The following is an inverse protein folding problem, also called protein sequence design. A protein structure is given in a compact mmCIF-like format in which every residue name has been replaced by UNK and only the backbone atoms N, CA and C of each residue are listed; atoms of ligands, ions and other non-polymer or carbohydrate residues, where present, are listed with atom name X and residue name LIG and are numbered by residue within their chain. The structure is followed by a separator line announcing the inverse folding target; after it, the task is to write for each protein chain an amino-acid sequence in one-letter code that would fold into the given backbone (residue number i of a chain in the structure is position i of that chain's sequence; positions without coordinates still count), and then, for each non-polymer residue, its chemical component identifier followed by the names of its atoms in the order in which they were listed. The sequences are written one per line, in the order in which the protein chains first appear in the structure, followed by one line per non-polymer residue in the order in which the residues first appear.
data_IF_184531106920
#
_entry.id   IF_184531106920
#
_cell.length_a   1.000
_cell.length_b   1.000
_cell.length_c   1.000
_cell.angle_alpha   90.00
_cell.angle_beta   90.00
_cell.angle_gamma   90.00
#
_symmetry.space_group_name_H-M   'P 1'
#
loop_
_entity.id
_entity.type
_entity.pdbx_description
1 polymer ?
#
# COMPACT_ATOMS: atom_id res chain seq x y z
N UNK A 1 44.82 8.88 -5.30
CA UNK A 1 43.63 8.08 -6.02
C UNK A 1 42.19 9.12 -6.15
N UNK A 2 42.02 9.63 -5.46
CA UNK A 2 40.93 10.78 -4.88
C UNK A 2 41.31 11.67 -5.93
N UNK A 3 41.75 12.05 -6.32
CA UNK A 3 42.48 13.25 -7.30
C UNK A 3 41.50 12.63 -8.61
N UNK A 4 42.06 11.53 -9.24
CA UNK A 4 41.32 10.89 -10.24
C UNK A 4 40.39 10.77 -10.52
N UNK A 5 39.52 10.33 -8.93
CA UNK A 5 37.86 9.73 -9.28
C UNK A 5 37.53 11.41 -9.18
N UNK A 6 37.79 12.65 -8.52
CA UNK A 6 36.92 13.76 -8.50
C UNK A 6 37.38 14.40 -9.97
N UNK A 7 38.15 13.98 -10.73
CA UNK A 7 38.55 14.68 -12.43
C UNK A 7 37.36 14.00 -12.98
N UNK A 8 37.69 12.27 -13.26
CA UNK A 8 36.69 11.94 -14.00
C UNK A 8 35.39 12.16 -13.61
N UNK A 9 34.64 12.26 -12.39
CA UNK A 9 33.38 12.69 -11.93
C UNK A 9 33.06 14.27 -12.76
N UNK A 10 33.90 15.03 -12.27
CA UNK A 10 34.35 16.87 -13.25
C UNK A 10 33.79 16.15 -14.44
N UNK A 11 34.52 15.70 -15.40
CA UNK A 11 34.63 15.41 -16.35
C UNK A 11 33.46 14.92 -16.92
N UNK A 12 32.77 13.53 -16.46
CA UNK A 12 31.41 13.44 -16.55
C UNK A 12 30.09 14.10 -16.45
N UNK A 13 30.50 15.01 -15.57
CA UNK A 13 29.10 15.56 -15.04
C UNK A 13 29.13 16.94 -16.27
N UNK A 14 30.44 17.41 -16.71
CA UNK A 14 30.39 18.23 -17.19
C UNK A 14 30.29 18.13 -18.84
N UNK A 15 30.33 16.54 -19.22
CA UNK A 15 29.80 15.97 -20.65
C UNK A 15 28.29 15.95 -20.54
N UNK A 16 27.80 15.26 -19.53
CA UNK A 16 26.20 14.53 -19.09
C UNK A 16 25.42 16.46 -19.35
N UNK A 17 25.91 17.59 -18.66
CA UNK A 17 25.70 18.90 -18.85
C UNK A 17 25.32 19.44 -20.35
N UNK A 18 26.48 19.06 -20.97
CA UNK A 18 26.75 19.68 -22.24
C UNK A 18 25.60 18.87 -22.81
N UNK A 19 25.10 17.58 -23.05
CA UNK A 19 24.53 16.90 -23.92
C UNK A 19 23.87 17.44 -24.60
N UNK A 20 23.35 17.99 -25.50
CA UNK A 20 22.35 18.49 -26.46
C UNK A 20 21.20 17.76 -26.00
N UNK A 21 19.51 18.34 -25.79
CA UNK A 21 18.83 17.81 -25.58
C UNK A 21 18.07 16.89 -26.92
N UNK A 22 18.03 15.97 -26.81
CA UNK A 22 17.25 15.08 -28.03
C UNK A 22 16.75 16.13 -29.24
N UNK A 23 16.73 15.94 -30.30
CA UNK A 23 15.71 17.12 -31.20
C UNK A 23 14.31 16.24 -30.70
N UNK A 24 14.33 14.95 -30.60
CA UNK A 24 12.81 13.75 -30.70
C UNK A 24 12.76 13.92 -29.40
N UNK A 25 13.08 14.58 -28.27
CA UNK A 25 12.75 14.57 -26.58
C UNK A 25 11.67 14.55 -26.42
N UNK A 26 10.74 15.37 -26.91
CA UNK A 26 9.04 15.69 -26.67
C UNK A 26 8.20 14.56 -27.28
N UNK A 27 9.04 14.18 -28.09
CA UNK A 27 8.24 12.62 -28.61
C UNK A 27 8.38 11.33 -27.79
N UNK A 28 9.82 11.28 -27.28
CA UNK A 28 10.04 10.21 -26.43
C UNK A 28 9.04 10.61 -25.10
N UNK A 29 9.43 11.68 -24.69
CA UNK A 29 8.63 11.95 -23.35
C UNK A 29 7.02 11.25 -23.38
N UNK A 30 6.72 11.63 -24.53
CA UNK A 30 4.92 11.33 -24.92
C UNK A 30 4.99 9.92 -25.40
N UNK A 31 5.93 9.49 -25.70
CA UNK A 31 6.02 7.84 -25.67
C UNK A 31 5.67 6.81 -24.37
N UNK A 32 6.60 7.30 -23.88
CA UNK A 32 6.71 6.80 -22.64
C UNK A 32 5.46 7.45 -21.76
N UNK A 33 4.97 8.14 -21.32
CA UNK A 33 3.95 8.86 -20.96
C UNK A 33 2.78 7.97 -21.58
N UNK A 34 2.27 7.42 -22.47
CA UNK A 34 1.75 6.63 -23.42
C UNK A 34 1.88 4.95 -23.08
N UNK A 35 2.91 4.67 -22.89
CA UNK A 35 3.77 3.17 -22.33
C UNK A 35 2.73 2.82 -21.04
N UNK A 36 3.62 3.87 -20.20
CA UNK A 36 3.04 3.49 -18.76
C UNK A 36 1.22 4.01 -18.43
N UNK A 37 1.11 4.87 -19.03
CA UNK A 37 -0.37 4.98 -18.93
C UNK A 37 -1.24 3.60 -19.53
N UNK A 38 -0.90 2.98 -20.84
CA UNK A 38 -1.05 1.87 -21.29
C UNK A 38 -1.23 0.70 -20.26
N UNK A 39 0.08 0.58 -19.88
CA UNK A 39 0.36 -0.38 -18.54
C UNK A 39 -0.43 -0.78 -17.24
N UNK A 40 -0.96 0.45 -16.98
CA UNK A 40 -1.83 0.92 -15.61
C UNK A 40 -2.89 0.71 -15.83
N UNK A 41 -3.35 1.56 -16.84
CA UNK A 41 -4.83 1.50 -17.54
C UNK A 41 -5.71 -0.28 -17.72
N UNK A 42 -4.94 -0.72 -18.32
CA UNK A 42 -5.01 -2.43 -18.36
C UNK A 42 -4.69 -3.56 -17.16
N UNK A 43 -4.34 -2.66 -16.08
CA UNK A 43 -3.70 -3.33 -15.08
C UNK A 43 -4.98 -3.16 -14.07
N UNK A 44 -5.49 -1.86 -13.98
CA UNK A 44 -6.50 -1.27 -13.37
C UNK A 44 -7.95 -2.34 -13.68
N UNK A 45 -7.99 -2.50 -15.06
CA UNK A 45 -9.36 -3.34 -15.78
C UNK A 45 -9.08 -4.49 -15.18
N UNK A 46 -8.16 -5.45 -15.52
CA UNK A 46 -7.70 -6.31 -15.18
C UNK A 46 -8.30 -6.85 -13.74
N UNK A 47 -8.02 -5.56 -12.22
CA UNK A 47 -8.10 -6.34 -11.24
C UNK A 47 -9.42 -5.93 -11.27
N UNK A 48 -10.31 -5.04 -11.80
CA UNK A 48 -11.95 -4.77 -11.69
C UNK A 48 -12.56 -5.69 -11.95
N UNK A 49 -12.31 -7.24 -12.90
CA UNK A 49 -13.33 -8.36 -13.37
C UNK A 49 -12.98 -9.24 -12.11
N UNK A 50 -11.64 -8.64 -11.24
CA UNK A 50 -11.71 -9.99 -10.14
C UNK A 50 -12.92 -9.37 -8.78
N UNK A 51 -12.81 -8.39 -8.96
CA UNK A 51 -13.38 -7.61 -7.53
C UNK A 51 -15.13 -7.87 -7.88
N UNK A 52 -15.85 -8.79 -8.67
CA UNK A 52 -17.27 -8.54 -9.05
C UNK A 52 -17.31 -9.79 -8.18
N UNK A 53 -17.44 -9.60 -6.98
CA UNK A 53 -18.20 -10.92 -5.84
C UNK A 53 -19.36 -10.34 -6.08
N UNK A 54 -20.49 -11.17 -6.94
CA UNK A 54 -21.62 -10.87 -6.18
C UNK A 54 -22.12 -12.12 -5.92
N UNK A 55 -22.20 -11.86 -4.63
CA UNK A 55 -22.94 -12.86 -3.19
C UNK A 55 -24.42 -12.46 -3.08
N UNK A 56 -25.15 -12.99 -3.49
CA UNK A 56 -26.46 -12.97 -3.35
C UNK A 56 -27.08 -14.32 -2.48
N UNK A 57 -28.47 -13.67 -1.73
CA UNK A 57 -29.14 -14.63 -0.78
C UNK A 57 -28.42 -14.50 0.68
N UNK A 58 -29.03 -14.94 1.80
CA UNK A 58 -30.43 -15.01 2.06
C UNK A 58 -30.42 -14.14 3.36
N UNK A 59 -31.57 -13.42 3.82
CA UNK A 59 -32.24 -13.46 4.78
C UNK A 59 -31.99 -14.40 6.21
N UNK A 60 -31.96 -14.38 7.43
CA UNK A 60 -32.32 -15.22 7.90
C UNK A 60 -32.37 -13.97 9.59
N UNK A 61 -33.97 -14.24 9.74
CA UNK A 61 -34.40 -14.10 11.50
C UNK A 61 -34.14 -15.16 12.44
N UNK A 62 -33.27 -14.45 13.58
CA UNK A 62 -33.40 -15.44 14.80
C UNK A 62 -33.06 -15.06 15.53
N UNK A 63 -34.59 -14.51 16.24
CA UNK A 63 -35.22 -14.22 17.63
C UNK A 63 -34.57 -15.61 18.35
N UNK A 64 -33.48 -14.94 19.84
CA UNK A 64 -33.05 -16.02 20.78
C UNK A 64 -33.70 -15.15 22.28
N UNK A 65 -34.53 -15.99 23.09
CA UNK A 65 -34.80 -15.47 24.66
C UNK A 65 -33.35 -15.41 25.24
N UNK A 66 -33.19 -14.19 25.80
CA UNK A 66 -32.31 -14.27 27.03
C UNK A 66 -32.37 -14.70 28.58
N UNK A 67 -31.99 -15.66 28.63
CA UNK A 67 -31.60 -16.35 30.21
C UNK A 67 -31.34 -14.79 31.35
N UNK A 68 -32.12 -15.05 32.62
CA UNK A 68 -31.03 -13.33 33.14
C UNK A 68 -29.79 -14.51 33.91
N UNK A 69 -28.72 -13.35 34.05
CA UNK A 69 -27.39 -13.62 34.37
C UNK A 69 -26.59 -12.93 33.81
N UNK A 70 -26.01 -11.66 33.19
CA UNK A 70 -24.92 -11.06 32.70
C UNK A 70 -25.07 -9.68 32.79
N UNK A 71 -25.56 -8.73 33.69
CA UNK A 71 -25.59 -7.59 33.86
C UNK A 71 -24.83 -6.66 33.59
N UNK A 72 -25.19 -5.79 32.71
CA UNK A 72 -24.14 -4.67 32.61
C UNK A 72 -22.48 -4.15 32.22
N UNK A 73 -22.62 -4.43 30.82
CA UNK A 73 -21.56 -3.90 30.29
C UNK A 73 -20.73 -4.25 28.83
N UNK A 74 -21.54 -5.36 28.51
CA UNK A 74 -21.39 -5.28 27.14
C UNK A 74 -22.89 -4.71 26.22
N UNK A 75 -22.78 -3.18 26.17
CA UNK A 75 -23.82 -2.70 24.97
C UNK A 75 -23.35 -3.08 24.12
N UNK A 76 -23.39 -4.16 22.69
CA UNK A 76 -23.72 -4.64 21.48
C UNK A 76 -22.89 -3.27 20.68
N UNK A 77 -21.72 -3.93 20.73
CA UNK A 77 -20.79 -3.06 19.51
C UNK A 77 -21.45 -4.24 18.50
N UNK A 78 -22.14 -3.58 17.61
CA UNK A 78 -21.98 -4.04 16.07
C UNK A 78 -21.10 -5.25 15.73
N UNK A 79 -21.09 -6.05 15.56
CA UNK A 79 -19.81 -6.93 15.06
C UNK A 79 -19.94 -6.52 13.23
N UNK A 80 -18.46 -6.12 13.39
CA UNK A 80 -18.68 -6.19 11.42
C UNK A 80 -19.23 -7.32 11.07
N UNK A 81 -20.48 -7.66 10.24
CA UNK A 81 -21.02 -8.14 9.68
C UNK A 81 -20.43 -9.42 8.55
N UNK A 82 -20.86 -10.71 8.49
CA UNK A 82 -20.08 -11.75 7.76
C UNK A 82 -20.17 -11.16 6.48
N UNK A 83 -20.86 -10.28 6.05
CA UNK A 83 -21.37 -9.60 4.20
C UNK A 83 -21.13 -8.05 4.60
N UNK A 84 -19.53 -8.40 3.78
CA UNK A 84 -18.85 -7.15 3.76
C UNK A 84 -18.80 -6.78 2.38
N UNK A 85 -19.73 -5.31 1.84
CA UNK A 85 -19.05 -5.00 0.35
C UNK A 85 -18.38 -3.77 0.44
N UNK A 86 -17.36 -4.07 -0.48
CA UNK A 86 -16.32 -2.93 -0.92
C UNK A 86 -16.99 -2.48 -2.18
N UNK A 87 -17.65 -1.03 -2.40
CA UNK A 87 -18.04 -0.38 -3.46
C UNK A 87 -17.47 0.90 -3.84
N UNK A 88 -17.22 1.31 -4.77
CA UNK A 88 -17.05 2.73 -5.00
C UNK A 88 -18.20 3.21 -4.92
N UNK A 89 -18.28 4.65 -3.77
CA UNK A 89 -18.90 5.33 -3.62
C UNK A 89 -18.82 6.63 -4.57
N UNK A 90 -17.87 7.11 -4.84
CA UNK A 90 -17.91 8.32 -5.87
C UNK A 90 -16.48 8.16 -6.58
N UNK A 91 -16.51 8.37 -7.64
CA UNK A 91 -15.27 8.73 -8.49
C UNK A 91 -14.89 10.17 -9.03
N UNK A 92 -13.53 10.64 -8.02
CA UNK A 92 -13.11 11.99 -8.74
C UNK A 92 -12.86 12.35 -9.51
N UNK A 93 -13.55 12.98 -10.74
CA UNK A 93 -12.76 12.93 -11.90
C UNK A 93 -12.08 14.46 -12.29
N UNK A 94 -11.17 14.59 -12.79
CA UNK A 94 -10.98 15.59 -13.70
C UNK A 94 -10.16 15.29 -15.15
N UNK A 95 -10.40 16.63 -15.92
CA UNK A 95 -9.50 16.51 -17.53
C UNK A 95 -9.48 17.60 -17.90
N UNK A 96 -8.35 17.94 -18.80
CA UNK A 96 -8.27 18.96 -19.21
C UNK A 96 -6.94 18.68 -20.24
N UNK A 97 -7.02 18.96 -21.07
CA UNK A 97 -6.46 18.41 -22.73
C UNK A 97 -5.81 16.68 -22.19
N UNK A 98 -4.55 16.13 -22.48
CA UNK A 98 -4.05 15.28 -22.34
C UNK A 98 -3.92 14.67 -21.02
N UNK A 99 -4.04 15.72 -20.00
CA UNK A 99 -4.02 15.42 -18.10
C UNK A 99 -5.23 14.72 -17.84
N UNK A 100 -5.53 13.94 -16.75
CA UNK A 100 -6.74 13.43 -16.27
C UNK A 100 -6.26 12.92 -14.67
N UNK A 101 -6.77 12.78 -14.16
CA UNK A 101 -7.30 12.19 -13.02
C UNK A 101 -8.51 11.76 -12.58
N UNK A 102 -8.67 10.37 -11.95
CA UNK A 102 -9.69 9.49 -12.00
C UNK A 102 -9.30 8.83 -10.62
N UNK A 103 -9.65 8.77 -9.91
CA UNK A 103 -9.60 8.43 -8.07
C UNK A 103 -10.97 7.69 -7.34
N UNK A 104 -10.90 6.12 -7.97
CA UNK A 104 -11.89 5.72 -7.09
C UNK A 104 -12.15 6.17 -5.76
N UNK A 105 -13.22 6.14 -5.23
CA UNK A 105 -13.40 5.87 -3.55
C UNK A 105 -14.39 5.23 -3.31
N UNK A 106 -13.42 4.51 -2.01
CA UNK A 106 -13.93 2.66 -1.95
C UNK A 106 -15.04 3.22 -0.59
N UNK A 107 -16.12 1.99 -0.77
CA UNK A 107 -16.88 1.99 0.39
C UNK A 107 -16.73 1.11 1.10
N UNK A 108 -16.48 0.39 2.35
CA UNK A 108 -17.08 -0.72 3.34
C UNK A 108 -18.51 -0.35 3.29
N UNK A 109 -19.54 -1.34 2.73
CA UNK A 109 -20.59 -1.16 3.17
C UNK A 109 -21.39 -2.77 3.93
N UNK A 110 -22.13 -2.54 5.20
CA UNK A 110 -22.45 -3.61 6.01
C UNK A 110 -23.47 -3.80 6.15
N UNK A 111 -24.36 -5.13 6.76
CA UNK A 111 -25.93 -5.04 6.32
C UNK A 111 -25.99 -4.62 7.64
N UNK A 112 -25.40 -4.23 8.90
CA UNK A 112 -25.98 -3.40 10.14
C UNK A 112 -25.23 -1.82 10.02
N UNK A 113 -24.93 -0.76 10.97
CA UNK A 113 -24.48 -0.12 10.81
C UNK A 113 -23.15 -0.45 11.66
N UNK A 114 -21.87 0.28 11.00
CA UNK A 114 -20.97 -0.02 11.74
C UNK A 114 -19.52 1.27 12.24
N UNK A 115 -19.69 1.12 13.34
CA UNK A 115 -18.46 2.79 13.69
C UNK A 115 -17.37 2.52 12.70
N UNK A 116 -16.64 0.95 12.81
CA UNK A 116 -15.43 1.24 12.35
C UNK A 116 -15.49 1.10 10.54
N UNK A 117 -16.83 0.70 9.75
CA UNK A 117 -16.82 1.00 8.39
C UNK A 117 -16.75 2.14 8.21
N UNK A 118 -18.07 3.80 9.12
CA UNK A 118 -18.06 4.72 8.71
C UNK A 118 -16.89 5.53 8.72
N UNK A 119 -15.80 5.10 9.51
CA UNK A 119 -14.55 5.24 10.31
C UNK A 119 -13.78 5.99 9.15
N UNK A 120 -13.37 4.17 8.55
CA UNK A 120 -13.07 4.33 7.27
C UNK A 120 -13.95 4.74 6.15
N UNK A 121 -14.78 5.10 5.78
CA UNK A 121 -15.15 5.67 5.06
C UNK A 121 -14.84 7.32 4.70
N UNK A 122 -15.32 7.64 6.34
CA UNK A 122 -14.86 8.96 6.02
C UNK A 122 -13.48 9.40 5.94
N UNK A 123 -12.33 8.47 6.11
CA UNK A 123 -10.86 8.12 6.18
C UNK A 123 -10.80 8.37 4.44
N UNK A 124 -11.57 7.36 4.42
CA UNK A 124 -11.01 7.15 2.64
C UNK A 124 -11.62 8.56 1.69
N UNK A 125 -13.22 9.07 1.75
CA UNK A 125 -13.26 10.15 1.41
C UNK A 125 -12.45 11.28 1.59
N UNK A 126 -12.16 11.41 2.75
CA UNK A 126 -11.39 12.76 3.16
C UNK A 126 -9.32 12.62 2.28
N UNK A 127 -9.08 11.11 2.68
CA UNK A 127 -8.06 11.00 1.77
C UNK A 127 -7.76 11.21 0.12
N UNK A 128 -8.70 10.53 -0.29
CA UNK A 128 -9.31 10.83 -1.72
C UNK A 128 -9.56 12.55 -2.16
N UNK A 129 -9.90 13.45 -1.19
CA UNK A 129 -10.49 14.63 -1.76
C UNK A 129 -8.57 15.39 -1.37
N UNK A 130 -8.27 15.08 -0.48
CA UNK A 130 -6.63 15.30 -0.39
C UNK A 130 -6.24 15.12 -1.59
N UNK A 131 -5.81 14.00 -1.51
CA UNK A 131 -4.78 13.81 -3.11
C UNK A 131 -5.52 14.44 -4.65
N UNK A 132 -7.35 14.24 -4.55
CA UNK A 132 -7.37 14.56 -5.87
C UNK A 132 -7.02 16.74 -6.04
N UNK A 133 -7.54 17.06 -4.24
CA UNK A 133 -6.96 18.54 -4.57
C UNK A 133 -5.29 18.93 -4.95
N UNK A 134 -4.61 17.89 -4.02
CA UNK A 134 -3.17 18.20 -4.25
C UNK A 134 -2.79 17.96 -6.03
N UNK A 135 -3.45 17.19 -6.80
CA UNK A 135 -3.21 16.82 -8.37
C UNK A 135 -4.04 17.79 -8.95
N UNK A 136 -5.28 18.24 -8.66
CA UNK A 136 -5.73 19.37 -9.28
C UNK A 136 -5.18 20.68 -9.57
N UNK A 137 -4.59 20.81 -8.60
CA UNK A 137 -3.20 21.86 -8.88
C UNK A 137 -2.33 21.81 -9.83
N UNK A 138 -1.85 20.81 -10.39
CA UNK A 138 -0.58 20.44 -11.38
C UNK A 138 -1.48 20.21 -12.97
N UNK A 139 -2.58 19.91 -13.15
CA UNK A 139 -3.26 19.89 -14.05
C UNK A 139 -3.41 22.12 -15.05
N UNK A 140 -3.03 22.32 -14.76
CA UNK A 140 -2.42 23.60 -15.01
C UNK A 140 -1.42 24.37 -14.90
N UNK A 141 -0.44 23.69 -14.48
CA UNK A 141 1.11 23.88 -15.20
C UNK A 141 1.56 23.62 -16.46
N UNK A 142 0.90 22.78 -16.93
CA UNK A 142 1.30 22.79 -18.38
C UNK A 142 2.30 21.05 -18.57
N UNK A 143 2.01 20.60 -17.63
CA UNK A 143 2.46 19.27 -17.20
C UNK A 143 1.39 18.24 -18.02
N UNK A 144 2.23 17.48 -18.65
CA UNK A 144 1.09 15.99 -18.84
C UNK A 144 1.27 14.31 -17.48
N UNK A 145 -0.19 14.74 -16.88
CA UNK A 145 -0.21 13.58 -15.40
C UNK A 145 -1.16 13.28 -16.12
N UNK A 146 -1.59 11.54 -15.51
CA UNK A 146 -1.99 11.13 -15.72
C UNK A 146 -2.52 10.02 -14.18
N UNK A 147 -3.54 10.93 -13.26
CA UNK A 147 -3.46 10.08 -11.33
C UNK A 147 -4.58 9.20 -11.84
N UNK A 148 -4.33 8.10 -11.10
CA UNK A 148 -5.24 6.85 -11.29
C UNK A 148 -5.35 6.91 -9.38
N UNK A 149 -6.48 7.06 -8.64
CA UNK A 149 -6.51 6.14 -7.80
C UNK A 149 -7.72 5.05 -7.65
N UNK A 150 -7.50 3.73 -7.05
CA UNK A 150 -7.82 2.27 -7.19
C UNK A 150 -8.10 1.79 -6.14
N UNK A 151 -8.67 0.87 -5.24
CA UNK A 151 -8.74 -0.11 -4.65
C UNK A 151 -9.19 -1.77 -4.59
N UNK A 152 -9.15 -2.35 -3.74
CA UNK A 152 -9.12 -3.85 -4.23
C UNK A 152 -9.49 -4.17 -2.46
N UNK A 153 -9.47 -5.75 -2.58
CA UNK A 153 -10.34 -6.16 -1.29
C UNK A 153 -8.95 -7.18 -1.58
N UNK A 154 -7.99 -7.14 -0.58
CA UNK A 154 -6.44 -8.19 -0.55
C UNK A 154 -6.98 -10.01 0.56
N UNK A 155 -7.63 -9.62 1.47
CA UNK A 155 -7.67 -10.43 2.31
C UNK A 155 -9.40 -10.15 2.18
N UNK A 156 -10.18 -11.27 2.48
CA UNK A 156 -11.87 -10.95 3.18
C UNK A 156 -12.50 -12.28 3.59
N UNK A 157 -11.81 -12.56 4.74
CA UNK A 157 -12.05 -13.97 5.96
C UNK A 157 -12.98 -13.95 6.90
N UNK A 158 -13.25 -14.89 7.32
CA UNK A 158 -14.07 -14.76 8.74
C UNK A 158 -13.47 -14.01 9.75
N UNK A 159 -12.33 -13.36 9.23
CA UNK A 159 -11.88 -12.39 10.31
C UNK A 159 -11.06 -11.65 10.07
N UNK A 160 -10.49 -11.59 9.07
CA UNK A 160 -9.82 -9.94 8.07
C UNK A 160 -10.36 -9.69 6.91
N UNK A 161 -10.52 -8.31 7.07
CA UNK A 161 -10.88 -7.38 5.88
C UNK A 161 -9.33 -6.86 5.80
N UNK A 162 -8.85 -7.00 4.43
CA UNK A 162 -7.77 -5.89 4.21
C UNK A 162 -8.32 -5.12 2.75
N UNK A 163 -8.14 -4.22 3.16
CA UNK A 163 -8.92 -2.82 2.08
C UNK A 163 -7.17 -2.37 1.72
N UNK A 164 -6.91 -2.56 0.27
CA UNK A 164 -5.54 -2.21 -0.59
C UNK A 164 -5.80 -0.88 -1.03
N UNK A 165 -5.56 0.24 -1.26
CA UNK A 165 -5.60 1.24 -1.98
C UNK A 165 -4.36 2.02 -2.53
N UNK A 166 -4.85 2.07 -3.89
CA UNK A 166 -3.46 2.39 -4.84
C UNK A 166 -3.65 4.11 -5.29
N UNK A 167 -3.10 4.57 -5.11
CA UNK A 167 -2.56 5.47 -5.57
C UNK A 167 -1.35 5.86 -6.67
N UNK A 168 -1.45 6.02 -8.08
CA UNK A 168 -0.35 6.47 -9.01
C UNK A 168 -0.60 7.49 -9.91
N UNK A 169 0.45 8.34 -10.43
CA UNK A 169 0.63 9.31 -11.01
C UNK A 169 1.34 9.36 -12.02
N UNK A 170 1.43 9.15 -13.26
CA UNK A 170 2.05 9.14 -14.27
C UNK A 170 2.30 10.33 -15.06
N UNK A 171 3.78 10.60 -15.36
CA UNK A 171 4.35 11.66 -16.24
C UNK A 171 5.04 11.00 -16.90
N UNK A 172 6.59 11.16 -17.10
CA UNK A 172 7.45 10.15 -18.23
C UNK A 172 7.72 9.06 -17.33
N UNK A 173 7.57 8.83 -15.88
CA UNK A 173 7.34 7.23 -15.54
C UNK A 173 6.39 7.23 -14.15
N UNK A 174 6.00 6.22 -13.95
CA UNK A 174 5.15 6.05 -12.74
C UNK A 174 5.73 6.34 -10.88
N UNK A 175 5.32 7.05 -10.05
CA UNK A 175 4.73 7.11 -9.01
C UNK A 175 3.72 6.29 -8.23
N UNK A 176 4.01 5.30 -7.31
CA UNK A 176 3.37 4.65 -7.14
C UNK A 176 2.92 4.25 -5.20
N UNK A 177 1.76 5.35 -4.76
CA UNK A 177 1.92 5.03 -3.16
C UNK A 177 0.25 4.00 -2.83
N UNK A 178 1.09 2.65 -1.89
CA UNK A 178 -0.08 1.99 -1.88
C UNK A 178 -0.32 2.54 0.02
N UNK A 179 -1.90 2.14 0.42
CA UNK A 179 -1.82 2.00 1.43
C UNK A 179 -2.92 0.47 2.06
N UNK A 180 -2.84 0.03 2.95
CA UNK A 180 -3.25 -0.99 3.69
C UNK A 180 -4.26 -0.74 4.70
N UNK A 181 -5.61 -1.06 5.06
CA UNK A 181 -6.34 -1.24 6.43
C UNK A 181 -6.92 -2.56 6.57
N UNK A 182 -6.56 -2.81 7.39
CA UNK A 182 -7.19 -4.21 7.81
C UNK A 182 -7.74 -3.96 9.13
N UNK A 183 -8.61 -4.45 9.09
CA UNK A 183 -9.88 -5.24 9.63
C UNK A 183 -10.04 -6.41 10.71
N UNK A 184 -9.53 -6.57 12.13
CA UNK A 184 -10.33 -7.27 12.34
C UNK A 184 -11.85 -7.22 12.48
N UNK A 185 -12.48 -8.43 11.80
CA UNK A 185 -14.00 -8.62 11.61
C UNK A 185 -14.74 -8.76 13.45
N UNK A 186 -13.58 -9.13 13.95
CA UNK A 186 -14.35 -10.16 15.28
C UNK A 186 -13.84 -9.29 16.39
N UNK A 187 -12.96 -8.52 16.49
CA UNK A 187 -12.83 -7.17 17.49
C UNK A 187 -13.19 -6.42 17.15
N UNK A 188 -13.57 -5.76 15.97
CA UNK A 188 -14.11 -4.44 15.64
C UNK A 188 -13.36 -3.54 15.18
N UNK A 189 -12.20 -3.72 15.32
CA UNK A 189 -11.20 -3.05 15.27
C UNK A 189 -9.92 -3.01 13.86
N UNK A 190 -9.79 -1.45 13.41
CA UNK A 190 -8.81 -1.28 12.58
C UNK A 190 -7.68 -1.19 13.45
N UNK A 191 -6.43 -2.69 13.12
CA UNK A 191 -5.97 -3.08 13.64
C UNK A 191 -4.48 -2.19 13.14
N UNK A 192 -3.63 -1.61 14.07
CA UNK A 192 -2.65 -1.01 13.89
C UNK A 192 -1.09 -1.73 14.14
N UNK A 193 0.13 -1.70 13.11
CA UNK A 193 1.21 -2.89 13.78
C UNK A 193 1.30 -2.78 15.49
N UNK A 194 1.59 -1.72 16.27
CA UNK A 194 1.84 -1.84 17.37
C UNK A 194 0.56 -2.76 18.68
N UNK A 195 -0.96 -2.54 17.65
CA UNK A 195 -1.76 -3.69 18.54
C UNK A 195 -1.68 -5.22 18.42
N UNK A 196 -0.37 -5.48 17.68
CA UNK A 196 -0.56 -6.68 17.50
C UNK A 196 0.65 -7.61 18.26
N UNK A 197 0.76 -6.88 18.80
CA UNK A 197 2.24 -6.97 19.99
C UNK A 197 1.91 -6.32 21.57
N UNK A 198 2.78 -7.11 22.17
CA UNK A 198 2.92 -6.65 23.80
C UNK A 198 3.58 -5.47 24.35
N UNK A 199 4.40 -5.01 22.98
CA UNK A 199 5.48 -3.54 23.72
C UNK A 199 6.34 -3.68 22.07
N UNK A 200 7.20 -2.96 21.96
CA UNK A 200 7.78 -2.48 21.16
C UNK A 200 9.22 -3.07 20.26
N UNK A 201 8.86 -4.31 21.15
CA UNK A 201 10.40 -5.11 20.64
C UNK A 201 10.30 -5.77 19.62
N UNK A 202 9.24 -5.83 19.05
CA UNK A 202 8.57 -6.31 17.75
C UNK A 202 9.44 -5.79 16.57
N UNK A 203 9.88 -4.34 16.37
CA UNK A 203 10.63 -3.77 15.81
C UNK A 203 11.56 -4.52 15.41
N UNK A 204 12.75 -4.69 16.47
CA UNK A 204 13.45 -5.39 16.35
C UNK A 204 14.00 -6.81 15.41
N UNK A 205 12.80 -7.54 16.27
CA UNK A 205 12.59 -9.33 15.72
C UNK A 205 12.34 -9.05 14.29
N UNK A 206 11.52 -7.86 13.68
CA UNK A 206 10.96 -8.06 12.41
C UNK A 206 12.28 -7.00 11.67
N UNK A 207 12.66 -5.98 11.99
CA UNK A 207 14.02 -5.84 11.86
C UNK A 207 14.96 -6.56 11.14
N UNK A 208 15.19 -7.78 11.96
CA UNK A 208 16.53 -8.41 12.06
C UNK A 208 16.26 -9.65 10.97
N UNK A 209 14.24 -9.90 11.04
CA UNK A 209 14.48 -10.74 10.04
C UNK A 209 14.38 -10.26 8.50
N UNK A 210 13.89 -9.09 8.31
CA UNK A 210 13.77 -8.14 6.86
C UNK A 210 15.38 -8.44 6.37
N UNK A 211 16.48 -7.56 7.07
CA UNK A 211 17.62 -7.73 7.19
C UNK A 211 18.06 -9.34 6.25
N UNK A 212 17.75 -11.00 7.06
CA UNK A 212 18.12 -11.32 6.50
C UNK A 212 17.41 -11.91 4.78
N UNK A 213 16.24 -11.78 5.03
CA UNK A 213 15.60 -11.94 3.59
C UNK A 213 16.15 -10.84 2.74
N UNK A 214 16.47 -9.47 2.93
CA UNK A 214 17.19 -9.29 2.19
C UNK A 214 18.37 -9.46 1.22
N UNK A 215 19.25 -10.06 2.56
CA UNK A 215 20.55 -10.69 2.12
C UNK A 215 20.55 -12.41 1.08
N UNK A 216 19.32 -12.99 1.97
CA UNK A 216 18.83 -14.01 0.83
C UNK A 216 18.25 -14.15 -0.45
N UNK A 217 17.92 -12.53 -0.72
CA UNK A 217 16.94 -12.21 -2.24
C UNK A 217 18.25 -11.99 -2.60
N UNK A 218 19.24 -10.77 -2.15
CA UNK A 218 20.19 -10.16 -3.09
C UNK A 218 21.36 -11.67 -3.91
N UNK A 219 21.51 -12.65 -2.89
CA UNK A 219 22.33 -14.01 -3.18
C UNK A 219 22.01 -14.40 -4.29
N UNK A 220 20.45 -14.81 -4.05
CA UNK A 220 20.07 -15.75 -5.01
C UNK A 220 19.33 -15.24 -5.95
N UNK A 221 19.18 -13.75 -5.92
CA UNK A 221 18.75 -13.16 -7.63
C UNK A 221 19.63 -11.74 -7.87
N UNK A 222 20.42 -11.72 -8.94
CA UNK A 222 21.09 -10.75 -9.46
C UNK A 222 20.45 -9.62 -9.70
N UNK A 223 18.34 -9.78 -9.58
CA UNK A 223 18.35 -8.41 -10.50
C UNK A 223 17.37 -7.84 -8.87
N UNK A 224 17.52 -8.25 -7.79
CA UNK A 224 16.96 -7.49 -6.54
C UNK A 224 17.69 -7.19 -6.30
N UNK A 225 18.06 -5.43 -5.66
CA UNK A 225 18.20 -4.37 -5.17
C UNK A 225 17.95 -4.06 -4.25
N UNK A 226 18.61 -4.08 -3.04
CA UNK A 226 18.55 -3.16 -1.74
C UNK A 226 19.53 -2.63 -1.02
N UNK A 227 19.09 -1.01 -0.09
CA UNK A 227 19.47 -0.44 0.07
C UNK A 227 20.34 -1.12 1.51
N UNK A 228 21.25 -2.13 1.40
CA UNK A 228 21.84 -3.08 2.58
C UNK A 228 23.02 -2.03 3.36
N UNK A 229 22.88 -2.37 4.42
CA UNK A 229 24.19 -1.75 4.91
C UNK A 229 25.68 -2.44 4.22
N UNK A 230 25.71 -3.00 3.08
CA UNK A 230 27.38 -3.35 2.66
C UNK A 230 28.34 -2.33 2.10
N UNK A 231 29.19 -2.21 2.12
CA UNK A 231 30.01 -1.53 1.88
C UNK A 231 30.20 -0.69 0.20
N UNK A 232 29.33 -1.87 -0.40
CA UNK A 232 28.94 -1.31 -2.20
C UNK A 232 27.87 -0.24 -2.47
N UNK A 233 27.20 -0.25 -1.50
CA UNK A 233 25.69 0.73 -0.99
C UNK A 233 25.81 2.41 -1.47
N UNK A 234 25.17 2.83 -2.79
CA UNK A 234 25.90 4.15 -2.62
C UNK A 234 25.65 5.08 -1.44
N UNK A 235 26.66 5.94 -1.27
CA UNK A 235 26.73 6.91 -0.33
C UNK A 235 25.84 7.88 -0.53
N UNK A 236 24.94 8.28 -0.94
CA UNK A 236 23.23 8.84 -1.26
C UNK A 236 22.61 8.46 -0.64
N UNK A 237 22.05 6.97 -0.40
CA UNK A 237 21.25 6.02 0.24
C UNK A 237 21.52 5.76 1.44
N UNK A 238 20.41 6.04 2.22
CA UNK A 238 20.43 5.54 3.03
C UNK A 238 19.64 3.77 3.42
N UNK A 239 20.80 3.10 3.80
CA UNK A 239 20.56 1.81 4.43
C UNK A 239 19.46 1.09 5.17
N UNK A 240 18.57 0.44 5.05
CA UNK A 240 17.43 0.07 5.93
C UNK A 240 18.43 -0.72 7.08
N UNK A 241 18.15 -0.11 8.04
CA UNK A 241 18.19 0.04 9.89
C UNK A 241 17.26 -0.84 10.23
N UNK A 242 15.92 -0.20 10.59
CA UNK A 242 14.90 -0.55 11.14
C UNK A 242 13.37 -0.44 10.45
N UNK A 243 12.15 -0.80 10.96
CA UNK A 243 10.83 -0.27 10.67
C UNK A 243 10.55 0.56 11.43
N UNK A 244 9.58 1.80 10.93
CA UNK A 244 8.94 2.73 11.51
C UNK A 244 8.02 1.72 12.73
N UNK A 245 7.42 2.41 13.96
CA UNK A 245 6.84 1.87 14.89
C UNK A 245 4.98 1.64 14.17
N UNK A 246 4.96 2.70 13.40
CA UNK A 246 3.58 2.46 12.05
C UNK A 246 3.79 1.95 11.07
N UNK A 247 5.18 1.36 10.86
CA UNK A 247 5.32 0.87 9.31
C UNK A 247 3.94 0.64 8.49
N UNK A 248 4.07 0.36 7.00
CA UNK A 248 2.87 0.10 6.35
C UNK A 248 3.09 -1.15 6.60
N UNK A 249 2.34 -2.21 6.70
CA UNK A 249 1.46 -3.78 6.35
C UNK A 249 0.04 -4.43 6.18
N UNK A 250 -0.09 -5.27 5.94
CA UNK A 250 -0.90 -6.01 5.95
C UNK A 250 -1.25 -7.59 6.83
N UNK A 251 -2.09 -7.79 6.68
CA UNK A 251 -2.15 -9.75 6.99
C UNK A 251 -2.56 -10.11 5.79
N UNK A 252 -2.18 -11.45 5.29
CA UNK A 252 -1.97 -12.04 3.82
C UNK A 252 -3.18 -12.72 4.32
N UNK A 253 -3.57 -13.85 3.19
CA UNK A 253 -4.42 -14.87 3.17
C UNK A 253 -4.27 -15.99 3.76
N UNK A 254 -2.78 -16.16 4.26
CA UNK A 254 -2.35 -17.49 5.16
C UNK A 254 -2.44 -16.35 6.36
N UNK A 255 -2.93 -15.88 6.93
CA UNK A 255 -2.93 -15.16 8.14
C UNK A 255 -1.45 -14.45 9.13
N UNK A 256 -0.86 -14.75 8.08
CA UNK A 256 0.98 -13.95 8.19
C UNK A 256 1.27 -12.76 7.97
N UNK A 257 2.01 -11.92 9.32
CA UNK A 257 2.25 -10.33 8.95
C UNK A 257 2.84 -10.35 7.48
N UNK A 258 2.44 -8.95 7.08
CA UNK A 258 3.31 -8.84 5.65
C UNK A 258 3.96 -7.29 5.46
N UNK A 259 5.29 -6.80 5.88
CA UNK A 259 5.69 -5.38 5.97
C UNK A 259 5.90 -5.06 4.39
N UNK A 260 5.46 -3.89 4.36
CA UNK A 260 5.31 -3.13 3.08
C UNK A 260 6.83 -1.81 3.04
N UNK A 261 7.33 -1.56 2.15
CA UNK A 261 8.04 -0.65 1.95
C UNK A 261 7.67 0.13 0.39
N UNK A 262 7.31 2.01 0.64
CA UNK A 262 7.11 2.40 -0.56
C UNK A 262 8.39 2.77 -1.18
N UNK A 263 8.29 2.54 -2.50
CA UNK A 263 8.75 2.96 -3.91
C UNK A 263 9.86 3.80 -3.17
N UNK A 264 11.35 3.25 -3.68
CA UNK A 264 12.41 3.91 -3.09
C UNK A 264 12.75 4.19 -1.83
N UNK A 265 12.05 3.48 -0.84
CA UNK A 265 12.33 3.76 0.73
C UNK A 265 13.91 2.69 0.51
N UNK A 266 13.73 1.59 0.43
CA UNK A 266 15.16 0.52 0.75
C UNK A 266 15.46 0.16 -0.63
N UNK A 267 14.93 0.77 -1.56
CA UNK A 267 15.13 -0.41 -3.09
C UNK A 267 15.11 1.32 -4.08
N UNK A 268 15.84 1.04 -5.23
CA UNK A 268 15.75 1.13 -6.30
C UNK A 268 13.73 1.62 -6.98
N UNK A 269 13.17 2.23 -7.42
CA UNK A 269 12.13 2.68 -7.77
C UNK A 269 11.58 1.16 -8.96
N UNK A 270 12.73 0.71 -9.29
CA UNK A 270 11.85 -0.13 -10.51
C UNK A 270 11.90 -1.50 -9.60
N UNK A 271 12.27 -1.73 -8.34
CA UNK A 271 11.77 -2.77 -7.54
C UNK A 271 10.24 -2.58 -7.23
N UNK A 272 9.19 -1.45 -7.58
CA UNK A 272 8.09 -1.80 -7.38
C UNK A 272 8.03 -0.83 -5.78
N UNK A 273 6.94 -1.91 -4.95
CA UNK A 273 7.37 -1.38 -3.45
C UNK A 273 7.43 -3.01 -3.08
N UNK A 274 8.70 -3.08 -2.20
CA UNK A 274 8.78 -4.22 -1.99
C UNK A 274 7.97 -4.68 -0.29
N UNK A 275 7.64 -5.75 -0.41
CA UNK A 275 6.96 -6.65 0.42
C UNK A 275 7.99 -8.14 0.94
N UNK A 276 7.60 -7.91 2.69
CA UNK A 276 8.54 -9.00 3.36
C UNK A 276 7.01 -9.77 4.18
N UNK A 277 7.46 -10.71 3.94
CA UNK A 277 6.28 -11.91 4.95
C UNK A 277 7.08 -12.67 6.16
N UNK A 278 6.44 -11.80 7.05
CA UNK A 278 7.65 -12.34 8.54
C UNK A 278 6.95 -13.74 9.11
N UNK A 279 7.67 -14.86 8.92
CA UNK A 279 7.34 -15.79 9.45
C UNK A 279 6.45 -16.02 10.92
N UNK A 280 5.65 -16.55 11.31
CA UNK A 280 5.13 -16.84 12.43
C UNK A 280 5.55 -16.75 13.84
N UNK A 281 6.50 -18.01 13.63
CA UNK A 281 7.50 -18.33 14.34
C UNK A 281 8.81 -17.55 14.40
N UNK A 282 8.94 -16.56 14.03
CA UNK A 282 9.58 -15.09 14.14
C UNK A 282 9.13 -14.68 15.34
N UNK A 283 8.05 -14.84 15.55
CA UNK A 283 7.38 -12.71 16.36
C UNK A 283 6.37 -13.98 17.17
N UNK A 284 6.27 -15.18 17.04
CA UNK A 284 5.04 -15.45 18.33
C UNK A 284 4.91 -15.30 19.34
N UNK A 285 6.43 -14.92 20.52
CA UNK A 285 6.74 -14.56 21.60
C UNK A 285 6.38 -13.31 21.94
N UNK A 286 5.99 -12.43 20.48
CA UNK A 286 5.71 -11.07 20.94
C UNK A 286 4.62 -10.93 21.00
N UNK A 287 3.63 -11.65 20.30
CA UNK A 287 2.53 -11.43 19.65
C UNK A 287 1.51 -10.97 21.39
N UNK A 288 0.76 -10.09 21.30
CA UNK A 288 0.05 -9.28 22.41
C UNK A 288 -1.11 -10.71 22.86
N UNK A 289 -1.74 -11.46 21.75
CA UNK A 289 -2.43 -12.74 21.79
C UNK A 289 -1.79 -14.07 21.47
N UNK A 290 -1.66 -15.06 22.25
CA UNK A 290 -1.43 -16.22 21.52
C UNK A 290 -2.03 -16.83 19.85
N UNK A 291 -2.05 -17.03 19.05
CA UNK A 291 -2.53 -17.35 17.48
C UNK A 291 -3.22 -16.19 17.34
N UNK A 292 -2.87 -15.41 17.57
CA UNK A 292 -3.41 -13.73 16.53
C UNK A 292 -3.01 -13.80 15.51
N UNK A 293 -1.99 -14.30 14.81
CA UNK A 293 -1.76 -15.18 13.53
C UNK A 293 -1.51 -16.18 13.45
N UNK A 294 -1.56 -17.06 12.45
CA UNK A 294 -1.82 -18.62 12.48
C UNK A 294 -0.48 -18.88 11.30
#
# INVERSE_FOLDING_TARGET
MEDFVKSVVKNFSKEYRQQPLPTDLQAEVKARFHKEKKRYTWLRFRNRSLQSSLVVACGFVLSVNLFPGFSEAARNIPVLDKIVQLVTIKTLTAKKQESEVNIDVPKIQTSQESSVADTLNKKYLKEAQTEFQQVKGQLFDGSRVSVTGDYEKVVDDRRFLVVKRTFTEIKGSSATTTKYDTIDKRANVVVSLPLIFKNDFYIDVISSEIKQQIADQMKNDSNKIYWSEKEDAPSDVQPFKKIKKDQPFYINEKHQLVIVFPQGEIAPYYMGTPEFVIPNQVIENELAAPNYLK
#
